data_IF_889165941977
#
_entry.id   IF_889165941977
#
_cell.length_a   1.000
_cell.length_b   1.000
_cell.length_c   1.000
_cell.angle_alpha   90.00
_cell.angle_beta   90.00
_cell.angle_gamma   90.00
#
_symmetry.space_group_name_H-M   'P 1'
#
loop_
_entity.id
_entity.type
_entity.pdbx_description
1 polymer ?
#
# COMPACT_ATOMS: atom_id res chain seq x y z
N UNK A 1 -31.26 6.12 -15.03
CA UNK A 1 -31.76 6.79 -13.81
C UNK A 1 -31.09 6.61 -11.93
N UNK A 2 -30.13 7.03 -12.17
CA UNK A 2 -29.69 7.15 -10.78
C UNK A 2 -29.62 7.90 -9.46
N UNK A 3 -30.98 7.37 -8.86
CA UNK A 3 -31.63 7.87 -7.57
C UNK A 3 -30.44 8.20 -6.66
N UNK A 4 -30.58 9.34 -5.91
CA UNK A 4 -29.37 9.91 -5.49
C UNK A 4 -30.50 10.67 -4.19
N UNK A 5 -30.40 9.56 -3.02
CA UNK A 5 -31.08 10.26 -1.70
C UNK A 5 -30.18 11.38 -1.38
N UNK A 6 -30.55 12.36 -0.41
CA UNK A 6 -30.17 13.35 0.58
C UNK A 6 -29.99 12.84 1.85
N UNK A 7 -29.01 13.44 2.50
CA UNK A 7 -28.93 12.97 4.14
C UNK A 7 -30.18 12.74 4.33
N UNK A 8 -31.12 14.08 4.51
CA UNK A 8 -32.40 14.32 5.32
C UNK A 8 -33.31 13.10 4.76
N UNK A 9 -33.43 12.56 3.56
CA UNK A 9 -34.26 11.49 2.71
C UNK A 9 -34.19 10.23 3.73
N UNK A 10 -33.08 10.42 4.44
CA UNK A 10 -32.05 9.01 4.89
C UNK A 10 -32.64 8.89 6.35
N UNK A 11 -32.51 10.42 7.41
CA UNK A 11 -32.76 10.44 8.43
C UNK A 11 -34.53 10.16 8.31
N UNK A 12 -35.17 10.72 7.68
CA UNK A 12 -36.72 10.37 7.59
C UNK A 12 -37.07 9.22 7.50
N UNK A 13 -36.19 8.19 6.38
CA UNK A 13 -36.37 7.08 6.27
C UNK A 13 -36.25 5.78 7.57
N UNK A 14 -35.05 5.99 8.70
CA UNK A 14 -34.82 5.42 9.20
C UNK A 14 -35.85 5.86 10.86
N UNK A 15 -36.16 6.97 10.80
CA UNK A 15 -36.94 7.21 11.76
C UNK A 15 -38.32 6.67 11.31
N UNK A 16 -38.93 6.57 10.27
CA UNK A 16 -40.23 6.56 10.37
C UNK A 16 -40.10 4.48 10.45
N UNK A 17 -38.54 3.58 10.28
CA UNK A 17 -38.70 2.71 10.89
C UNK A 17 -38.75 2.29 11.62
N UNK A 18 -38.27 3.45 12.57
CA UNK A 18 -38.01 2.54 14.55
C UNK A 18 -39.66 3.25 14.79
N UNK A 19 -40.46 3.90 14.08
CA UNK A 19 -41.79 4.23 14.75
C UNK A 19 -42.58 3.08 13.91
N UNK A 20 -42.25 2.64 13.35
CA UNK A 20 -43.84 1.64 12.77
C UNK A 20 -42.65 0.13 12.53
N UNK A 21 -41.56 -0.43 12.69
CA UNK A 21 -40.62 -1.42 13.43
C UNK A 21 -40.86 -2.58 12.14
N UNK A 22 -41.48 -1.88 11.02
CA UNK A 22 -41.29 -2.66 9.56
C UNK A 22 -41.13 -2.40 8.35
N UNK A 23 -40.18 -2.50 7.71
CA UNK A 23 -39.32 -2.10 6.77
C UNK A 23 -40.23 -2.34 5.23
N UNK A 24 -40.95 -2.54 5.08
CA UNK A 24 -42.25 -3.02 4.27
C UNK A 24 -43.40 -1.68 4.29
N UNK A 25 -43.59 -1.47 5.44
CA UNK A 25 -44.39 -0.46 6.09
C UNK A 25 -43.81 0.52 5.69
N UNK A 26 -42.80 1.09 6.03
CA UNK A 26 -42.05 2.50 6.61
C UNK A 26 -41.48 3.04 4.71
N UNK A 27 -41.26 1.82 3.78
CA UNK A 27 -41.24 2.08 2.33
C UNK A 27 -42.68 2.41 1.72
N UNK A 28 -43.93 1.45 2.20
CA UNK A 28 -45.21 2.19 1.90
C UNK A 28 -45.60 3.35 2.31
N UNK A 29 -45.38 4.01 3.57
CA UNK A 29 -45.74 5.12 4.44
C UNK A 29 -44.85 6.41 3.59
N UNK A 30 -43.49 6.10 3.28
CA UNK A 30 -42.62 7.27 2.38
C UNK A 30 -42.56 7.12 0.99
N UNK A 31 -42.75 6.25 0.61
CA UNK A 31 -43.04 5.68 -0.98
C UNK A 31 -41.57 6.15 -1.77
N UNK A 32 -40.86 6.33 -0.83
CA UNK A 32 -38.79 5.77 -1.02
C UNK A 32 -38.52 5.88 0.23
N UNK A 33 -37.17 5.28 0.28
CA UNK A 33 -36.40 4.93 -0.34
C UNK A 33 -37.03 3.17 -0.83
N UNK A 34 -36.45 2.44 -1.74
CA UNK A 34 -36.85 0.78 -1.98
C UNK A 34 -36.27 -0.04 -0.90
N UNK A 35 -37.16 -0.91 -0.17
CA UNK A 35 -36.61 -1.63 0.84
C UNK A 35 -35.08 -2.12 0.50
N UNK A 36 -34.64 -2.61 -0.30
CA UNK A 36 -32.55 -2.89 0.00
C UNK A 36 -32.39 -1.93 0.14
N UNK A 37 -32.86 -0.54 -0.09
CA UNK A 37 -31.48 0.56 0.52
C UNK A 37 -31.94 0.96 1.59
N UNK A 38 -33.12 0.59 2.67
CA UNK A 38 -33.47 1.00 3.60
C UNK A 38 -32.55 -0.29 5.08
N UNK A 39 -32.79 -1.24 4.29
CA UNK A 39 -32.21 -2.18 4.94
C UNK A 39 -30.55 -2.12 4.84
N UNK A 40 -29.68 -1.63 3.65
CA UNK A 40 -28.52 -1.17 4.01
C UNK A 40 -28.41 -0.40 5.00
N UNK A 41 -29.34 1.32 4.92
CA UNK A 41 -29.05 2.28 5.28
C UNK A 41 -28.94 1.88 7.36
N UNK A 42 -30.04 0.74 7.61
CA UNK A 42 -30.19 0.27 8.80
C UNK A 42 -28.91 -0.51 9.00
N UNK A 43 -28.62 -1.36 8.56
CA UNK A 43 -27.52 -2.18 8.95
C UNK A 43 -25.72 -1.49 8.72
N UNK A 44 -25.83 -0.30 7.93
CA UNK A 44 -24.46 0.00 7.62
C UNK A 44 -24.82 1.92 8.16
N UNK A 45 -25.50 2.52 8.75
CA UNK A 45 -26.12 3.84 9.06
C UNK A 45 -26.27 4.62 7.95
N UNK A 46 -26.73 5.90 8.02
CA UNK A 46 -27.52 6.62 6.93
C UNK A 46 -26.36 7.52 6.12
N UNK A 47 -25.16 7.64 6.44
CA UNK A 47 -23.94 7.94 6.09
C UNK A 47 -23.25 6.74 5.00
N UNK A 48 -23.44 7.04 3.80
CA UNK A 48 -22.66 6.46 2.46
C UNK A 48 -21.52 7.34 2.73
N UNK A 49 -20.24 6.77 3.68
CA UNK A 49 -19.46 6.98 3.47
C UNK A 49 -19.53 4.63 3.90
N UNK A 50 -19.41 4.47 3.27
CA UNK A 50 -18.79 2.70 3.20
C UNK A 50 -17.09 3.28 3.34
N UNK A 51 -16.78 3.01 3.96
CA UNK A 51 -15.34 2.90 4.68
C UNK A 51 -14.79 2.48 3.31
N UNK A 52 -14.69 3.47 2.98
CA UNK A 52 -13.62 2.96 1.28
C UNK A 52 -12.34 2.30 2.04
N UNK A 53 -12.16 0.82 1.83
CA UNK A 53 -10.80 0.17 2.35
C UNK A 53 -10.05 0.94 1.40
N UNK A 54 -10.18 1.44 0.74
CA UNK A 54 -9.02 2.56 -0.56
C UNK A 54 -8.35 3.70 0.92
N UNK A 55 -8.87 3.45 2.37
CA UNK A 55 -7.54 4.29 2.87
C UNK A 55 -6.87 3.27 4.04
N UNK A 56 -7.58 2.00 3.92
CA UNK A 56 -7.04 0.73 4.74
C UNK A 56 -6.16 -0.23 3.78
N UNK A 57 -6.29 0.44 2.32
CA UNK A 57 -5.47 -0.32 1.07
C UNK A 57 -4.97 0.47 0.38
N UNK A 58 -5.15 2.14 0.33
CA UNK A 58 -4.29 3.31 -0.30
C UNK A 58 -3.64 4.37 0.30
N UNK A 59 -3.27 3.78 1.32
CA UNK A 59 -2.97 4.60 2.27
C UNK A 59 -1.76 3.58 3.37
N UNK A 60 -0.77 2.71 3.00
CA UNK A 60 -0.11 2.49 3.43
C UNK A 60 0.38 2.21 4.80
N UNK A 61 -0.05 1.53 6.00
CA UNK A 61 0.31 1.52 7.18
C UNK A 61 1.71 1.57 6.70
N UNK A 62 2.46 3.39 7.63
CA UNK A 62 3.48 3.11 7.38
C UNK A 62 4.42 1.93 8.34
N UNK A 63 4.33 0.86 7.92
CA UNK A 63 5.44 0.20 8.58
C UNK A 63 6.70 0.42 7.80
N UNK A 64 8.12 0.36 8.51
CA UNK A 64 9.40 0.87 8.20
C UNK A 64 9.77 -0.37 7.08
N UNK A 65 10.29 -0.07 6.26
CA UNK A 65 10.89 -1.04 4.74
C UNK A 65 11.32 -2.26 5.96
N UNK A 66 11.98 -2.24 6.84
CA UNK A 66 12.39 -3.08 8.05
C UNK A 66 11.55 -4.33 8.39
N UNK A 67 10.45 -3.82 8.87
CA UNK A 67 9.17 -4.42 9.52
C UNK A 67 8.81 -5.49 8.12
N UNK A 68 8.90 -4.79 6.71
CA UNK A 68 8.16 -5.33 5.70
C UNK A 68 9.47 -6.52 5.67
N UNK A 69 10.34 -6.69 5.79
CA UNK A 69 11.53 -7.57 5.65
C UNK A 69 11.36 -8.39 6.54
N UNK A 70 11.59 -7.98 7.43
CA UNK A 70 11.12 -9.11 9.00
C UNK A 70 9.65 -10.32 8.45
N UNK A 71 8.82 -9.65 8.20
CA UNK A 71 7.38 -10.16 7.82
C UNK A 71 7.76 -11.00 6.10
N UNK A 72 8.78 -10.83 5.73
CA UNK A 72 8.95 -11.52 4.17
C UNK A 72 9.86 -12.53 4.83
N UNK A 73 10.82 -12.64 5.59
CA UNK A 73 11.46 -13.43 6.43
C UNK A 73 10.88 -14.25 6.92
N UNK A 74 10.11 -14.21 7.64
CA UNK A 74 8.93 -15.41 8.72
C UNK A 74 8.37 -15.73 7.65
N UNK A 75 8.19 -15.16 6.35
CA UNK A 75 6.73 -16.04 5.66
C UNK A 75 8.31 -17.05 4.51
N UNK A 76 9.14 -16.28 4.25
CA UNK A 76 10.17 -17.18 3.32
C UNK A 76 10.48 -18.39 4.33
N UNK A 77 10.64 -18.54 6.05
CA UNK A 77 10.64 -19.68 6.97
C UNK A 77 9.42 -20.52 7.24
N UNK A 78 8.63 -19.63 6.47
CA UNK A 78 6.96 -21.00 6.14
C UNK A 78 5.86 -20.73 7.03
N UNK A 79 6.18 -19.64 7.72
CA UNK A 79 4.90 -19.26 8.97
C UNK A 79 3.80 -18.94 7.74
N UNK A 80 3.11 -18.62 8.72
CA UNK A 80 1.59 -18.70 8.06
C UNK A 80 1.41 -17.02 8.39
N UNK A 81 0.45 -16.57 7.04
CA UNK A 81 0.33 -14.97 7.29
C UNK A 81 -0.43 -14.73 8.00
N UNK A 82 -1.60 -15.21 8.92
CA UNK A 82 -1.95 -14.74 10.07
C UNK A 82 -1.21 -14.87 11.40
N UNK A 83 -0.17 -16.01 11.34
CA UNK A 83 0.65 -16.01 12.47
C UNK A 83 1.86 -14.82 12.25
N UNK A 84 1.74 -14.38 11.21
CA UNK A 84 2.80 -13.15 11.03
C UNK A 84 2.03 -11.92 11.22
N UNK A 85 1.07 -11.37 10.80
CA UNK A 85 0.08 -10.77 11.47
C UNK A 85 -0.22 -10.59 13.06
N UNK A 86 -0.44 -11.39 13.72
CA UNK A 86 -0.23 -11.87 15.31
C UNK A 86 1.17 -11.24 15.82
N UNK A 87 2.29 -11.35 14.82
CA UNK A 87 3.50 -11.51 15.41
C UNK A 87 4.17 -10.25 15.65
N UNK A 88 3.92 -9.90 14.22
CA UNK A 88 4.19 -8.46 13.63
C UNK A 88 3.26 -7.17 14.08
N UNK A 89 1.78 -7.38 14.73
CA UNK A 89 0.91 -6.64 15.15
C UNK A 89 0.15 -5.72 13.85
N UNK A 90 0.33 -6.80 12.25
CA UNK A 90 0.01 -6.32 11.45
C UNK A 90 -1.81 -5.44 10.95
N UNK A 91 -2.13 -4.62 11.11
CA UNK A 91 -3.54 -4.17 10.72
C UNK A 91 -4.64 -5.80 9.85
N UNK A 92 -3.16 -5.96 9.03
CA UNK A 92 -3.83 -7.18 8.00
C UNK A 92 -2.97 -8.28 7.71
N UNK A 93 -3.11 -9.89 7.27
CA UNK A 93 -1.93 -10.57 6.84
C UNK A 93 -2.57 -10.87 5.69
N UNK A 94 -3.15 -9.90 4.39
CA UNK A 94 -3.09 -9.72 3.10
C UNK A 94 -1.76 -9.02 2.99
N UNK A 95 -1.37 -7.74 3.52
CA UNK A 95 -0.02 -7.08 3.41
C UNK A 95 1.22 -7.93 3.42
N UNK A 96 1.00 -8.65 3.87
CA UNK A 96 2.29 -10.38 3.98
C UNK A 96 2.58 -10.75 2.35
N UNK A 97 1.59 -10.94 1.64
CA UNK A 97 1.67 -11.44 0.62
C UNK A 97 1.80 -10.58 -0.86
N UNK A 98 1.62 -9.09 -0.45
CA UNK A 98 1.71 -8.10 -0.97
C UNK A 98 3.84 -7.57 -1.20
N UNK A 99 4.15 -7.79 0.00
CA UNK A 99 5.60 -7.60 0.29
C UNK A 99 6.27 -9.07 -0.25
N UNK A 100 6.10 -10.12 -0.05
CA UNK A 100 6.66 -11.20 -0.01
C UNK A 100 6.68 -11.10 -1.88
N UNK A 101 5.69 -10.90 -2.35
CA UNK A 101 5.65 -10.84 -4.13
C UNK A 101 6.91 -9.74 -4.48
N UNK A 102 6.64 -8.41 -4.07
CA UNK A 102 7.78 -7.13 -4.15
C UNK A 102 8.96 -8.00 -3.85
N UNK A 103 9.22 -8.46 -2.66
CA UNK A 103 10.44 -8.69 -2.33
C UNK A 103 10.85 -9.70 -3.64
N UNK A 104 10.22 -10.91 -3.78
CA UNK A 104 10.80 -11.77 -5.45
C UNK A 104 10.89 -11.08 -6.48
N UNK A 105 10.23 -9.52 -6.46
CA UNK A 105 10.37 -8.88 -7.99
C UNK A 105 11.55 -8.05 -7.81
N UNK A 106 11.95 -7.78 -6.40
CA UNK A 106 12.95 -6.44 -6.49
C UNK A 106 13.89 -6.59 -5.18
N UNK A 107 13.65 -7.93 -4.49
CA UNK A 107 14.53 -7.59 -3.37
C UNK A 107 14.20 -6.66 -2.12
N UNK A 108 14.84 -6.48 -1.53
CA UNK A 108 14.51 -5.27 -0.33
C UNK A 108 14.11 -3.93 -0.94
N UNK A 109 14.59 -3.58 -2.25
CA UNK A 109 14.47 -2.32 -2.86
C UNK A 109 12.62 -2.02 -3.21
N UNK A 110 11.99 -3.45 -3.40
CA UNK A 110 10.90 -3.39 -3.62
C UNK A 110 9.72 -3.21 -1.84
N UNK A 111 10.11 -3.50 -1.22
CA UNK A 111 9.72 -3.02 0.38
C UNK A 111 10.02 -1.56 0.45
N UNK A 112 11.19 -1.12 -0.05
CA UNK A 112 11.49 0.25 0.25
C UNK A 112 10.51 1.69 -0.56
N UNK A 113 10.06 2.58 0.33
CA UNK A 113 9.85 3.78 -0.13
C UNK A 113 10.72 4.21 -0.91
N UNK A 114 10.71 5.39 -1.49
CA UNK A 114 11.58 6.50 -2.14
C UNK A 114 12.22 7.22 -1.44
N UNK A 115 11.89 7.38 -0.35
CA UNK A 115 12.42 8.46 0.61
C UNK A 115 13.45 7.08 1.72
N UNK A 116 13.28 5.52 2.05
CA UNK A 116 13.79 4.80 2.25
C UNK A 116 14.92 4.56 1.21
N UNK A 117 14.84 4.41 -0.16
CA UNK A 117 15.70 3.80 -0.83
C UNK A 117 16.61 4.92 -1.22
N UNK A 118 16.42 6.72 -0.65
CA UNK A 118 17.39 7.65 -1.05
C UNK A 118 18.17 7.73 0.24
N UNK A 119 17.96 6.95 1.44
CA UNK A 119 18.34 7.19 3.05
C UNK A 119 19.22 6.24 3.07
N UNK A 120 18.98 4.80 2.12
CA UNK A 120 19.84 3.55 2.21
C UNK A 120 20.79 3.50 0.83
N UNK A 121 20.17 4.26 0.32
CA UNK A 121 21.05 4.37 -1.00
C UNK A 121 22.65 5.01 -0.39
N UNK A 122 23.67 4.51 -0.06
CA UNK A 122 25.21 4.72 0.06
C UNK A 122 25.83 5.40 -0.91
N UNK A 123 24.80 5.71 -1.92
CA UNK A 123 25.10 6.43 -3.20
C UNK A 123 25.42 7.66 -3.15
N UNK A 124 26.28 8.78 -2.89
CA UNK A 124 26.20 10.20 -2.43
C UNK A 124 25.45 11.02 -3.75
N UNK A 125 24.69 11.90 -3.07
CA UNK A 125 23.97 12.44 -4.07
C UNK A 125 25.00 13.19 -5.04
N UNK A 126 24.05 13.63 -6.41
CA UNK A 126 24.99 14.05 -7.39
C UNK A 126 25.64 15.08 -7.46
N UNK A 127 25.44 16.28 -6.24
CA UNK A 127 26.34 17.14 -5.46
C UNK A 127 27.34 16.84 -5.07
N UNK A 128 26.90 15.99 -4.07
CA UNK A 128 28.07 15.37 -3.30
C UNK A 128 29.05 14.55 -3.86
N UNK A 129 28.79 14.09 -4.85
CA UNK A 129 29.92 13.53 -5.43
C UNK A 129 30.82 14.33 -6.32
N UNK A 130 30.04 15.34 -6.83
CA UNK A 130 30.82 16.46 -7.19
C UNK A 130 31.89 17.34 -7.22
N UNK A 131 31.13 16.85 -5.24
CA UNK A 131 32.35 17.74 -4.72
C UNK A 131 33.50 16.80 -3.95
N UNK A 132 32.89 15.66 -4.13
CA UNK A 132 33.93 15.03 -3.59
C UNK A 132 35.61 14.46 -4.66
N UNK A 133 34.63 14.74 -6.24
CA UNK A 133 35.90 14.52 -7.38
C UNK A 133 37.02 15.15 -7.45
N UNK A 134 37.70 14.58 -7.85
CA UNK A 134 39.39 15.77 -7.90
C UNK A 134 39.25 16.36 -8.65
N UNK A 135 40.23 17.63 -8.65
CA UNK A 135 39.80 19.27 -9.34
C UNK A 135 40.98 18.28 -11.04
N UNK A 136 41.72 17.46 -10.87
CA UNK A 136 42.81 17.32 -11.49
C UNK A 136 42.04 16.61 -13.01
N UNK A 137 42.09 16.82 -13.97
CA UNK A 137 42.00 16.25 -15.37
C UNK A 137 42.03 15.09 -15.51
N UNK A 138 43.97 14.30 -15.34
CA UNK A 138 44.03 13.42 -15.60
C UNK A 138 43.77 11.86 -14.53
N UNK A 139 43.79 12.60 -13.31
CA UNK A 139 43.06 12.09 -12.30
C UNK A 139 41.07 11.05 -12.53
N UNK A 140 41.04 12.01 -13.11
CA UNK A 140 39.55 12.24 -13.56
C UNK A 140 38.85 10.90 -14.31
N UNK A 141 40.06 11.19 -16.05
CA UNK A 141 39.66 10.11 -16.52
C UNK A 141 40.44 8.69 -16.21
N UNK A 142 41.56 8.91 -15.19
CA UNK A 142 41.39 7.29 -14.91
C UNK A 142 40.36 6.61 -13.75
N UNK A 143 39.82 7.67 -13.13
CA UNK A 143 38.37 7.39 -12.32
C UNK A 143 37.07 6.79 -13.25
N UNK A 144 37.18 7.58 -14.37
CA UNK A 144 36.18 7.34 -15.68
C UNK A 144 36.30 6.14 -16.30
N UNK A 145 37.80 5.86 -16.80
CA UNK A 145 37.76 4.18 -17.36
C UNK A 145 37.73 3.27 -16.52
N UNK A 146 37.89 3.63 -14.88
CA UNK A 146 37.89 2.63 -14.08
C UNK A 146 35.92 2.11 -13.99
N UNK A 147 35.47 3.31 -13.85
CA UNK A 147 33.92 3.12 -13.67
C UNK A 147 33.53 2.63 -15.03
N UNK A 148 33.93 2.73 -15.91
CA UNK A 148 33.42 1.80 -17.41
C UNK A 148 34.00 0.33 -17.14
N UNK A 149 34.88 0.48 -16.57
CA UNK A 149 35.43 -1.37 -16.34
C UNK A 149 34.37 -1.87 -15.65
N UNK A 150 34.19 -1.55 -14.56
CA UNK A 150 33.41 -1.69 -12.96
C UNK A 150 32.07 -2.04 -13.75
N UNK A 151 31.33 -1.23 -14.69
CA UNK A 151 30.29 -1.01 -15.18
C UNK A 151 29.69 -2.70 -15.95
N UNK A 152 31.04 -2.47 -16.89
CA UNK A 152 30.78 -3.80 -17.99
C UNK A 152 31.15 -5.08 -17.28
N UNK A 153 31.79 -5.03 -16.00
CA UNK A 153 32.04 -6.27 -15.49
C UNK A 153 30.70 -6.89 -14.20
N UNK A 154 29.65 -5.69 -13.56
CA UNK A 154 29.05 -5.84 -13.23
C UNK A 154 27.79 -6.59 -14.52
N UNK A 155 27.66 -5.81 -15.60
CA UNK A 155 26.89 -6.16 -16.75
C UNK A 155 26.80 -7.38 -17.20
N UNK A 156 27.96 -7.89 -17.22
CA UNK A 156 28.71 -9.65 -17.22
C UNK A 156 27.40 -10.64 -16.36
N UNK A 157 28.22 -10.37 -14.76
CA UNK A 157 28.23 -10.94 -13.64
C UNK A 157 25.86 -10.95 -13.55
N UNK A 158 25.80 -9.91 -14.46
CA UNK A 158 23.92 -9.50 -14.16
C UNK A 158 23.61 -10.53 -15.36
N UNK A 159 24.16 -10.75 -16.45
CA UNK A 159 23.40 -11.84 -17.59
C UNK A 159 24.13 -13.19 -16.96
N UNK A 160 25.23 -13.58 -16.35
CA UNK A 160 25.24 -14.91 -16.04
C UNK A 160 24.29 -15.43 -15.20
N UNK A 161 24.04 -14.43 -13.94
CA UNK A 161 22.60 -15.00 -13.01
C UNK A 161 21.40 -15.19 -13.36
N UNK A 162 21.17 -14.90 -14.99
CA UNK A 162 20.03 -14.85 -15.40
C UNK A 162 19.92 -16.48 -16.27
N UNK A 163 21.19 -17.00 -16.66
CA UNK A 163 21.05 -18.39 -16.90
C UNK A 163 20.56 -20.04 -15.97
#
# INVERSE_FOLDING_TARGET
>A
MKVSYSVEDRRIAVAEYHRVQSVSKAVRNLGCPARRTLYDWLRYGTDRRKPKYTHLLAGNPRYAWQLKLQAVELFQQGYRPKEIQELLDLITFAVVYAWARRFRESGEWGLMTKRERDQHRDVPTRPALEASLPDDPDTLRELAAQALVDKAVLEQELNDTKL
#
